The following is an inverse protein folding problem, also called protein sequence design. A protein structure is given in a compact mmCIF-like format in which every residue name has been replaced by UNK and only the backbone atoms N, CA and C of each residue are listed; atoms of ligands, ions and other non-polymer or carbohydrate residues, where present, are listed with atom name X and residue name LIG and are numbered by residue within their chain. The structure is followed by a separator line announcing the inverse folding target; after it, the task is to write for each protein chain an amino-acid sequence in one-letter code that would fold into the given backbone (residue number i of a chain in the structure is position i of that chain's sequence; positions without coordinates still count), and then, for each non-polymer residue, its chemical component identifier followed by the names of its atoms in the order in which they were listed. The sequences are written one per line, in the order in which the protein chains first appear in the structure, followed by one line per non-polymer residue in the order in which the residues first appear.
data_IF_166999136466
#
_entry.id   IF_166999136466
#
_cell.length_a   1.000
_cell.length_b   1.000
_cell.length_c   1.000
_cell.angle_alpha   90.00
_cell.angle_beta   90.00
_cell.angle_gamma   90.00
#
_symmetry.space_group_name_H-M   'P 1'
#
loop_
_entity.id
_entity.type
_entity.pdbx_description
1 polymer ?
#
# COMPACT_ATOMS: atom_id res chain seq x y z
N UNK A 1 10.84 9.25 2.04
CA UNK A 1 9.59 8.60 2.27
C UNK A 1 8.62 8.91 2.76
N UNK A 2 7.54 9.67 2.82
CA UNK A 2 6.74 10.03 4.17
C UNK A 2 5.11 9.46 3.58
N UNK A 3 4.98 9.29 5.05
CA UNK A 3 3.51 8.29 5.26
C UNK A 3 2.71 9.19 4.26
N UNK A 4 1.35 8.86 3.74
CA UNK A 4 0.28 9.25 3.02
C UNK A 4 -0.39 9.96 3.86
N UNK A 5 -0.73 11.33 4.13
CA UNK A 5 -1.75 12.02 5.17
C UNK A 5 -3.37 12.07 4.68
N UNK A 6 -4.40 12.66 5.26
CA UNK A 6 -5.80 12.99 4.71
C UNK A 6 -5.80 13.61 3.50
N UNK A 7 -5.27 14.47 3.21
CA UNK A 7 -4.97 14.99 2.17
C UNK A 7 -4.85 14.55 0.98
N UNK A 8 -3.56 13.69 1.03
CA UNK A 8 -3.52 13.10 -0.20
C UNK A 8 -4.09 11.69 -0.60
N UNK A 9 -4.87 11.26 0.61
CA UNK A 9 -5.98 10.38 0.38
C UNK A 9 -6.91 11.25 -0.46
N UNK A 10 -7.46 12.19 0.26
CA UNK A 10 -8.51 12.79 -0.19
C UNK A 10 -8.86 13.43 -2.27
N UNK A 11 -7.03 13.51 -2.35
CA UNK A 11 -6.99 13.47 -3.52
C UNK A 11 -6.56 12.76 -4.26
N UNK A 12 -6.39 11.63 -4.19
CA UNK A 12 -6.35 10.54 -4.88
C UNK A 12 -7.45 9.69 -4.79
N UNK A 13 -8.20 9.66 -4.24
CA UNK A 13 -9.66 9.41 -4.08
C UNK A 13 -10.52 9.76 -5.08
N UNK A 14 -10.29 11.69 -5.69
CA UNK A 14 -11.15 11.96 -6.15
C UNK A 14 -10.96 12.02 -7.51
N UNK A 15 -9.31 11.65 -7.56
CA UNK A 15 -8.83 11.34 -9.01
C UNK A 15 -9.21 10.43 -9.49
N UNK A 16 -9.43 9.23 -9.02
CA UNK A 16 -9.24 6.92 -8.91
C UNK A 16 -10.56 7.43 -8.43
N UNK A 17 -11.84 7.79 -8.74
CA UNK A 17 -13.64 7.47 -8.29
C UNK A 17 -13.14 5.96 -9.88
N UNK A 18 -13.55 5.30 -8.57
CA UNK A 18 -14.18 3.50 -8.89
C UNK A 18 -12.65 2.67 -9.85
N UNK A 19 -11.86 2.96 -9.45
CA UNK A 19 -10.75 2.49 -10.28
C UNK A 19 -9.28 2.43 -9.46
N UNK A 20 -8.80 1.47 -9.19
CA UNK A 20 -7.52 0.91 -8.51
C UNK A 20 -6.26 1.61 -8.93
N UNK A 21 -5.63 2.39 -7.31
CA UNK A 21 -4.68 3.10 -8.05
C UNK A 21 -3.39 2.09 -7.74
N UNK A 22 -2.54 2.84 -9.08
CA UNK A 22 -1.39 1.52 -9.50
C UNK A 22 -0.53 2.43 -9.61
N UNK A 23 0.78 3.34 -8.65
CA UNK A 23 1.73 3.37 -8.91
C UNK A 23 2.72 3.08 -9.92
N UNK A 24 2.81 3.77 -11.31
CA UNK A 24 4.00 3.34 -12.31
C UNK A 24 5.03 3.13 -11.91
N UNK A 25 5.74 3.68 -10.94
CA UNK A 25 7.32 4.42 -10.55
C UNK A 25 7.72 3.15 -9.38
N UNK A 26 6.63 2.27 -9.05
CA UNK A 26 6.84 1.31 -8.25
C UNK A 26 6.81 -0.46 -9.29
N UNK A 27 6.75 -0.48 -10.17
CA UNK A 27 7.13 -1.18 -11.24
C UNK A 27 8.12 -0.85 -11.98
N UNK A 28 8.80 0.13 -12.68
CA UNK A 28 9.32 0.74 -13.46
C UNK A 28 10.43 1.44 -12.74
N UNK A 29 10.57 2.11 -11.82
CA UNK A 29 11.54 2.56 -11.18
C UNK A 29 12.66 2.11 -10.76
N UNK A 30 13.52 2.52 -10.83
CA UNK A 30 14.98 1.19 -10.63
C UNK A 30 14.92 1.64 -9.08
N UNK A 31 14.71 1.72 -8.20
CA UNK A 31 14.46 2.27 -6.63
C UNK A 31 13.71 0.67 -6.41
N UNK A 32 12.88 0.62 -6.72
CA UNK A 32 12.16 -0.90 -6.51
C UNK A 32 12.41 -1.74 -7.49
N UNK A 33 13.20 -1.99 -8.44
CA UNK A 33 13.58 -3.02 -9.23
C UNK A 33 14.16 -4.43 -8.49
N UNK A 34 14.90 -4.42 -7.37
CA UNK A 34 14.72 -5.21 -6.59
C UNK A 34 13.53 -6.37 -5.68
N UNK A 35 12.31 -5.06 -5.48
CA UNK A 35 11.17 -5.63 -4.99
C UNK A 35 10.31 -6.67 -5.71
N UNK A 36 9.83 -7.98 -5.29
CA UNK A 36 9.50 -9.14 -6.01
C UNK A 36 8.24 -8.42 -6.59
N UNK A 37 8.03 -8.91 -7.75
CA UNK A 37 6.08 -8.18 -8.60
C UNK A 37 4.95 -8.52 -7.11
N UNK A 38 5.20 -9.29 -6.77
CA UNK A 38 4.35 -9.47 -5.33
C UNK A 38 3.79 -9.01 -4.21
N UNK A 39 5.43 -8.30 -4.28
CA UNK A 39 5.30 -7.24 -2.99
C UNK A 39 5.04 -6.02 -3.04
N UNK A 40 5.35 -5.89 -4.49
CA UNK A 40 4.57 -5.10 -5.36
C UNK A 40 3.54 -4.64 -5.42
N UNK A 41 2.82 -5.53 -5.67
CA UNK A 41 0.73 -5.59 -6.07
C UNK A 41 0.50 -6.11 -3.98
N UNK A 42 1.58 -6.21 -3.47
CA UNK A 42 0.88 -6.62 -1.81
C UNK A 42 0.67 -4.99 -1.64
N UNK A 43 1.71 -3.99 -1.52
CA UNK A 43 1.44 -2.41 -1.63
C UNK A 43 0.33 -2.05 -2.31
N UNK A 44 0.40 -1.99 -3.53
CA UNK A 44 -0.58 -1.85 -4.37
C UNK A 44 -2.31 -2.20 -3.64
N UNK A 45 -2.37 -3.60 -2.98
CA UNK A 45 -3.32 -3.88 -2.70
C UNK A 45 -3.47 -2.63 -1.10
N UNK A 46 -2.62 -3.08 -0.21
CA UNK A 46 -2.59 -2.20 0.71
C UNK A 46 -2.84 -0.61 0.42
N UNK A 47 -2.48 -0.34 -0.32
CA UNK A 47 -2.81 1.62 -0.78
C UNK A 47 -4.32 1.69 -0.95
N UNK A 48 -4.94 0.95 -2.02
CA UNK A 48 -6.13 0.75 -2.12
C UNK A 48 -7.34 0.76 -1.07
N UNK A 49 -6.95 -0.51 -0.54
CA UNK A 49 -7.61 -0.81 1.17
C UNK A 49 -7.54 0.59 1.86
N UNK A 50 -6.05 1.44 1.95
CA UNK A 50 -5.98 2.50 2.52
C UNK A 50 -7.06 3.90 1.94
N UNK A 51 -7.07 4.26 0.36
CA UNK A 51 -8.28 4.59 -0.32
C UNK A 51 -9.45 4.51 0.13
N UNK A 52 -9.80 3.31 0.32
CA UNK A 52 -11.45 2.91 0.53
C UNK A 52 -11.48 3.50 1.65
N UNK A 53 -11.05 2.95 2.96
CA UNK A 53 -11.66 2.82 4.14
C UNK A 53 -10.10 3.44 4.67
N UNK A 54 -9.84 4.59 4.88
CA UNK A 54 -8.75 5.66 5.47
C UNK A 54 -9.06 5.51 6.77
N UNK A 55 -7.94 4.50 7.62
CA UNK A 55 -7.68 4.95 8.95
C UNK A 55 -6.35 6.36 9.30
N UNK A 56 -6.97 7.41 10.32
CA UNK A 56 -5.98 8.36 9.97
C UNK A 56 -6.07 8.56 11.87
N UNK A 57 -4.54 8.52 11.80
CA UNK A 57 -3.78 8.93 13.63
C UNK A 57 -4.25 10.49 13.94
N UNK A 58 -3.60 10.86 15.06
CA UNK A 58 -3.37 12.23 15.60
C UNK A 58 -2.84 13.50 15.27
N UNK A 59 -2.12 12.77 14.10
CA UNK A 59 -1.31 13.99 12.90
C UNK A 59 -1.98 13.62 11.80
N UNK A 60 -2.76 13.02 11.65
CA UNK A 60 -3.56 13.01 10.18
C UNK A 60 -3.01 12.04 9.41
N UNK A 61 -2.00 11.36 9.50
CA UNK A 61 -1.03 10.25 8.33
C UNK A 61 -2.28 9.35 8.70
N UNK A 62 -2.34 8.70 7.76
CA UNK A 62 -2.87 7.25 7.16
C UNK A 62 -2.24 6.36 7.00
N UNK A 63 -3.26 5.38 7.71
CA UNK A 63 -2.67 3.82 8.35
C UNK A 63 -3.95 3.22 7.91
N UNK A 64 -3.23 1.56 7.97
CA UNK A 64 -4.46 0.54 7.49
C UNK A 64 -4.29 -0.40 8.99
N UNK A 65 -5.12 -1.61 8.93
CA UNK A 65 -4.54 -2.80 9.70
C UNK A 65 -3.77 -4.16 9.25
N UNK A 66 -3.27 -4.29 9.72
CA UNK A 66 -2.34 -5.17 9.07
C UNK A 66 -3.21 -6.26 8.90
N UNK A 67 -4.08 -6.55 9.93
CA UNK A 67 -4.99 -7.82 10.01
C UNK A 67 -6.18 -8.02 9.30
N UNK A 68 -6.82 -6.82 8.38
CA UNK A 68 -7.20 -6.05 7.55
C UNK A 68 -7.88 -7.48 5.96
N UNK A 69 -8.54 -8.13 6.33
CA UNK A 69 -9.20 -8.55 5.55
C UNK A 69 -9.40 -8.44 4.02
N UNK A 70 -9.69 -6.88 4.12
CA UNK A 70 -9.91 -6.52 2.59
C UNK A 70 -8.44 -6.03 1.74
N UNK A 71 -7.18 -6.52 2.53
CA UNK A 71 -5.86 -6.57 2.20
C UNK A 71 -5.38 -7.81 1.17
N UNK A 72 -6.17 -9.11 1.20
CA UNK A 72 -6.38 -10.03 0.86
C UNK A 72 -6.88 -10.09 -0.12
N UNK A 73 -8.62 -9.72 0.17
CA UNK A 73 -9.29 -9.56 -0.90
C UNK A 73 -8.84 -8.40 -1.75
N UNK A 74 -8.20 -7.80 -1.90
CA UNK A 74 -7.86 -6.26 -2.79
C UNK A 74 -6.46 -7.22 -3.69
N UNK A 75 -5.77 -8.12 -2.83
CA UNK A 75 -4.76 -8.58 -3.35
C UNK A 75 -5.01 -9.87 -4.55
N UNK A 76 -6.51 -10.35 -4.00
CA UNK A 76 -6.83 -11.36 -5.16
C UNK A 76 -7.40 -10.75 -6.29
N UNK A 77 -7.88 -9.88 -5.89
CA UNK A 77 -8.98 -9.13 -7.06
C UNK A 77 -7.41 -8.64 -8.06
N UNK A 78 -6.71 -8.00 -8.12
CA UNK A 78 -5.87 -7.15 -8.86
C UNK A 78 -4.94 -8.36 -9.16
N UNK A 79 -3.99 -9.00 -8.18
CA UNK A 79 -3.44 -9.75 -9.13
C UNK A 79 -3.53 -11.20 -8.68
N UNK A 80 -4.63 -11.99 -9.18
CA UNK A 80 -5.24 -12.74 -9.23
C UNK A 80 -4.68 -14.46 -8.51
N UNK A 81 -3.88 -14.04 -7.57
CA UNK A 81 -3.12 -14.68 -6.91
C UNK A 81 -4.10 -15.69 -5.66
N UNK A 82 -3.57 -17.04 -5.13
CA UNK A 82 -4.49 -17.02 -3.32
C UNK A 82 -2.86 -16.79 -2.35
N UNK A 83 -3.80 -15.91 -1.91
CA UNK A 83 -2.64 -15.36 -0.67
C UNK A 83 -3.31 -15.93 0.28
N UNK A 84 -2.41 -15.99 1.19
CA UNK A 84 -3.14 -16.16 2.75
C UNK A 84 -2.87 -15.38 3.86
N UNK A 85 -2.94 -15.08 4.93
CA UNK A 85 -2.79 -14.18 5.87
C UNK A 85 -1.34 -14.78 6.06
N UNK A 86 -0.75 -15.45 6.25
CA UNK A 86 1.07 -15.52 6.33
C UNK A 86 1.85 -14.72 5.16
N UNK A 87 1.22 -15.13 3.99
CA UNK A 87 1.79 -14.43 2.65
C UNK A 87 2.11 -13.00 3.04
N UNK A 88 0.66 -12.45 2.82
CA UNK A 88 0.66 -10.97 3.63
C UNK A 88 1.42 -10.30 4.80
N UNK A 89 1.98 -11.32 5.70
CA UNK A 89 2.86 -10.73 6.55
C UNK A 89 4.06 -10.96 6.10
N UNK A 90 4.53 -11.85 5.36
CA UNK A 90 5.54 -11.85 4.31
C UNK A 90 5.93 -10.78 3.72
N UNK A 91 4.95 -10.37 2.59
CA UNK A 91 4.90 -9.18 2.13
C UNK A 91 4.73 -8.08 2.69
N UNK A 92 4.39 -7.90 3.65
CA UNK A 92 4.61 -6.58 4.46
C UNK A 92 5.88 -6.50 5.79
N UNK A 93 6.33 -7.71 5.92
CA UNK A 93 7.83 -7.70 5.99
C UNK A 93 8.86 -7.09 4.80
N UNK A 94 9.09 -7.48 3.85
CA UNK A 94 9.44 -6.92 3.06
C UNK A 94 9.27 -5.58 2.44
N UNK A 95 8.39 -5.33 2.63
CA UNK A 95 7.34 -3.67 2.17
C UNK A 95 8.48 -2.65 2.99
N UNK A 96 8.27 -3.05 4.68
CA UNK A 96 8.91 -2.50 5.41
C UNK A 96 10.57 -2.54 4.99
N UNK A 97 11.02 -3.79 4.98
CA UNK A 97 12.67 -3.64 4.41
C UNK A 97 12.74 -2.70 2.85
N UNK A 98 11.99 -2.47 1.97
CA UNK A 98 12.02 -1.95 0.66
C UNK A 98 11.54 -0.62 1.38
N UNK A 99 11.69 -0.19 2.92
CA UNK A 99 11.60 1.30 3.26
C UNK A 99 9.75 1.74 2.12
N UNK A 100 8.86 1.30 1.91
CA UNK A 100 7.61 1.52 1.25
C UNK A 100 6.81 1.65 1.89
N UNK A 101 6.79 0.85 3.57
CA UNK A 101 6.08 0.81 4.63
C UNK A 101 6.35 0.85 5.47
N UNK A 102 5.85 1.69 7.14
CA UNK A 102 6.48 1.36 8.60
C UNK A 102 4.84 0.73 9.31
N UNK A 103 5.88 0.33 10.04
CA UNK A 103 4.43 -0.61 10.92
C UNK A 103 4.48 0.20 12.74
N UNK A 104 3.41 0.35 13.21
CA UNK A 104 4.07 0.99 14.71
C UNK A 104 2.39 -0.39 14.85
N UNK A 105 3.07 -1.49 15.45
CA UNK A 105 2.19 -2.24 16.15
C UNK A 105 1.59 -2.82 14.99
N UNK A 106 0.21 -2.66 15.21
CA UNK A 106 -0.83 -3.04 14.19
C UNK A 106 -1.07 -2.30 13.11
N UNK A 107 -0.68 -1.08 13.51
CA UNK A 107 -0.84 0.31 12.56
C UNK A 107 0.11 0.22 11.54
N UNK A 108 0.08 0.14 9.81
CA UNK A 108 0.87 -0.02 8.80
C UNK A 108 0.67 1.00 8.07
N UNK A 109 1.45 2.31 7.87
CA UNK A 109 1.62 3.48 7.37
C UNK A 109 2.50 3.39 5.76
N UNK A 110 1.48 3.16 4.73
CA UNK A 110 2.26 3.12 3.59
C UNK A 110 3.01 4.64 3.23
N UNK A 111 4.06 4.61 2.38
CA UNK A 111 4.90 5.40 2.22
C UNK A 111 4.99 5.79 1.03
N UNK A 112 4.58 7.18 0.12
CA UNK A 112 4.32 8.02 -0.44
C UNK A 112 5.12 7.60 -1.96
N UNK A 113 5.17 6.41 -2.45
CA UNK A 113 5.53 7.05 -4.14
C UNK A 113 5.88 7.67 -4.71
N UNK A 114 6.34 9.22 -4.64
CA UNK A 114 6.39 10.23 -5.43
C UNK A 114 7.09 9.63 -7.04
N UNK A 115 5.95 9.78 -7.39
CA UNK A 115 7.22 10.05 -9.34
C UNK A 115 8.01 11.04 -9.31
N UNK A 116 9.70 10.41 -9.15
CA UNK A 116 10.51 11.50 -9.44
C UNK A 116 11.00 11.96 -10.93
N UNK A 117 10.06 12.92 -11.07
CA UNK A 117 10.32 13.48 -12.37
C UNK A 117 11.24 14.45 -12.42
#
# INVERSE_FOLDING_TARGET
MEPFNKTDIHDLVNDNKDKYYVPAELFDGMQYKLVRLEVKWAYVACLNVMLKSPMFDKENNAYIKDDSPMIIETLKKIANKKVDGEKIAGYLNELEEAGLVERQGRNVYLKRIVDIF
#
